data_IF_162757109452
#
_entry.id   IF_162757109452
#
_cell.length_a   1.000
_cell.length_b   1.000
_cell.length_c   1.000
_cell.angle_alpha   90.00
_cell.angle_beta   90.00
_cell.angle_gamma   90.00
#
_symmetry.space_group_name_H-M   'P 1'
#
loop_
_entity.id
_entity.type
_entity.pdbx_description
1 polymer ?
#
# COMPACT_ATOMS: atom_id res chain seq x y z
N UNK A 1 24.59 1.36 -44.33
CA UNK A 1 26.00 0.64 -43.19
C UNK A 1 26.50 -0.33 -43.64
N UNK A 2 27.73 0.24 -43.70
CA UNK A 2 28.62 -0.91 -43.98
C UNK A 2 29.03 -2.18 -43.12
N UNK A 3 29.68 -3.06 -43.65
CA UNK A 3 29.98 -4.53 -42.72
C UNK A 3 30.49 -4.45 -41.13
N UNK A 4 31.49 -3.43 -41.94
CA UNK A 4 33.01 -2.99 -40.50
C UNK A 4 32.11 -2.16 -39.42
N UNK A 5 31.49 -1.62 -39.81
CA UNK A 5 30.55 -0.60 -38.97
C UNK A 5 29.45 -1.35 -38.06
N UNK A 6 28.90 -2.47 -38.47
CA UNK A 6 28.45 -3.51 -37.95
C UNK A 6 29.50 -4.71 -36.83
N UNK A 7 30.32 -4.83 -37.52
CA UNK A 7 31.61 -5.42 -36.96
C UNK A 7 31.55 -4.89 -35.35
N UNK A 8 32.32 -3.23 -35.49
CA UNK A 8 32.33 -2.35 -34.50
C UNK A 8 31.23 -2.63 -33.42
N UNK A 9 30.00 -2.11 -34.46
CA UNK A 9 29.06 -1.76 -32.88
C UNK A 9 28.82 -3.51 -32.33
N UNK A 10 29.13 -4.45 -32.78
CA UNK A 10 28.95 -5.77 -32.11
C UNK A 10 30.68 -5.76 -31.00
N UNK A 11 31.39 -5.39 -31.18
CA UNK A 11 32.92 -5.15 -30.62
C UNK A 11 32.52 -4.49 -29.33
N UNK A 12 31.97 -3.59 -29.74
CA UNK A 12 31.30 -2.27 -28.46
C UNK A 12 30.29 -3.24 -27.18
N UNK A 13 28.83 -3.73 -28.38
CA UNK A 13 28.15 -4.01 -27.40
C UNK A 13 29.15 -5.55 -26.50
N UNK A 14 29.88 -6.30 -27.28
CA UNK A 14 30.68 -7.20 -26.45
C UNK A 14 31.67 -6.74 -25.37
N UNK A 15 32.02 -5.65 -25.31
CA UNK A 15 33.20 -5.00 -24.46
C UNK A 15 32.21 -4.19 -23.15
N UNK A 16 30.68 -3.92 -23.71
CA UNK A 16 30.13 -3.36 -22.75
C UNK A 16 29.30 -4.21 -21.76
N UNK A 17 29.25 -5.74 -22.47
CA UNK A 17 28.16 -6.67 -21.74
C UNK A 17 29.64 -7.10 -20.37
N UNK A 18 30.92 -7.23 -21.17
CA UNK A 18 31.94 -7.98 -20.35
C UNK A 18 31.92 -7.13 -19.14
N UNK A 19 32.25 -5.86 -19.83
CA UNK A 19 32.36 -4.50 -18.30
C UNK A 19 31.06 -4.78 -17.14
N UNK A 20 30.16 -4.93 -17.40
CA UNK A 20 28.71 -4.64 -16.80
C UNK A 20 29.06 -6.29 -16.06
N UNK A 21 29.28 -7.17 -16.61
CA UNK A 21 29.62 -8.59 -15.83
C UNK A 21 30.63 -8.18 -14.53
N UNK A 22 31.57 -7.54 -14.86
CA UNK A 22 32.52 -7.88 -14.05
C UNK A 22 32.00 -6.62 -12.48
N UNK A 23 31.39 -5.86 -13.22
CA UNK A 23 30.87 -4.65 -12.45
C UNK A 23 29.42 -5.34 -11.09
N UNK A 24 29.17 -6.33 -11.91
CA UNK A 24 27.87 -7.22 -10.98
C UNK A 24 28.88 -7.78 -10.26
N UNK A 25 29.87 -8.40 -10.24
CA UNK A 25 30.73 -9.23 -9.44
C UNK A 25 31.46 -8.97 -8.14
N UNK A 26 31.94 -7.62 -8.75
CA UNK A 26 32.55 -6.50 -7.52
C UNK A 26 31.40 -6.13 -6.43
N UNK A 27 30.09 -5.65 -6.92
CA UNK A 27 28.95 -5.09 -6.37
C UNK A 27 28.69 -6.52 -6.00
N UNK A 28 28.41 -7.74 -5.89
CA UNK A 28 28.01 -8.77 -5.34
C UNK A 28 29.12 -9.52 -4.36
N UNK A 29 30.40 -9.39 -4.55
CA UNK A 29 31.70 -9.40 -3.31
C UNK A 29 31.41 -8.25 -2.68
N UNK A 30 31.60 -7.27 -2.73
CA UNK A 30 31.09 -5.79 -1.75
C UNK A 30 30.04 -6.03 -0.34
N UNK A 31 29.00 -6.56 -1.10
CA UNK A 31 28.01 -7.39 -0.76
C UNK A 31 27.69 -8.65 0.60
N UNK A 32 29.06 -9.51 -0.48
CA UNK A 32 29.03 -10.67 0.88
C UNK A 32 29.78 -10.00 1.91
N UNK A 33 30.78 -8.84 1.83
CA UNK A 33 31.98 -8.42 2.75
C UNK A 33 31.02 -7.81 3.64
N UNK A 34 29.94 -6.77 3.01
CA UNK A 34 29.00 -5.94 3.80
C UNK A 34 28.38 -6.74 5.08
N UNK A 35 27.73 -7.87 4.25
CA UNK A 35 27.33 -9.00 4.42
C UNK A 35 27.99 -9.68 5.83
N UNK A 36 29.12 -10.10 5.59
CA UNK A 36 29.83 -10.73 6.28
C UNK A 36 30.49 -9.63 8.19
N UNK A 37 30.27 -8.78 7.98
CA UNK A 37 30.49 -7.80 8.91
C UNK A 37 29.44 -7.77 10.88
N UNK A 38 28.53 -9.10 9.93
CA UNK A 38 27.34 -9.35 11.44
C UNK A 38 27.85 -10.64 12.32
N UNK A 39 29.33 -11.01 11.84
CA UNK A 39 29.53 -12.26 12.90
C UNK A 39 29.83 -11.42 14.14
N UNK A 40 29.20 -11.45 15.38
CA UNK A 40 29.46 -10.92 16.52
C UNK A 40 28.39 -11.79 17.39
N UNK A 41 29.09 -13.11 17.95
CA UNK A 41 27.80 -13.95 17.80
C UNK A 41 27.67 -13.54 19.71
N UNK A 42 26.92 -12.23 20.00
CA UNK A 42 26.67 -12.24 21.54
C UNK A 42 24.68 -12.57 21.63
N UNK A 43 24.69 -13.38 22.63
CA UNK A 43 23.39 -13.69 23.39
C UNK A 43 22.95 -11.99 23.40
N UNK A 44 21.50 -12.29 24.24
CA UNK A 44 20.40 -11.09 24.70
C UNK A 44 19.76 -10.06 24.30
N UNK A 45 18.43 -10.70 24.07
CA UNK A 45 17.62 -10.51 25.08
C UNK A 45 17.27 -8.84 25.60
N UNK A 46 16.12 -8.38 25.74
CA UNK A 46 15.67 -7.53 26.30
C UNK A 46 14.87 -6.30 25.21
N UNK A 47 13.86 -6.56 24.76
CA UNK A 47 12.93 -5.75 25.02
C UNK A 47 12.83 -3.97 25.10
N UNK A 48 11.96 -3.72 24.37
CA UNK A 48 12.01 -2.13 23.99
C UNK A 48 10.54 -2.11 24.70
N UNK A 49 10.50 -1.52 25.62
CA UNK A 49 8.92 -1.46 26.36
C UNK A 49 8.24 -0.62 25.33
N UNK A 50 6.86 -1.23 25.85
CA UNK A 50 5.85 -0.41 25.61
C UNK A 50 5.60 0.72 26.33
N UNK A 51 5.53 2.16 25.55
CA UNK A 51 5.24 3.54 26.31
C UNK A 51 3.82 3.48 26.69
N UNK A 52 2.91 3.07 26.33
CA UNK A 52 1.22 3.39 26.38
C UNK A 52 0.65 2.85 27.64
N UNK A 53 0.81 3.45 29.00
CA UNK A 53 0.20 2.93 29.75
C UNK A 53 -0.97 3.23 29.76
N UNK A 54 -1.93 1.47 30.21
CA UNK A 54 -2.97 1.75 30.68
C UNK A 54 -4.32 2.82 31.28
N UNK A 55 -4.86 3.38 30.95
CA UNK A 55 -5.79 4.09 31.64
C UNK A 55 -7.85 3.20 31.04
N UNK A 56 -7.84 2.57 32.53
CA UNK A 56 -9.34 2.02 32.81
C UNK A 56 -10.39 3.40 33.42
N UNK A 57 -11.23 3.17 32.85
CA UNK A 57 -12.23 4.35 33.63
C UNK A 57 -13.57 2.94 34.29
N UNK A 58 -13.68 2.59 35.34
CA UNK A 58 -14.53 1.56 35.78
C UNK A 58 -15.54 1.98 35.83
N UNK A 59 -17.00 0.94 35.24
CA UNK A 59 -18.20 1.16 35.64
C UNK A 59 -18.44 2.14 36.92
N UNK A 60 -19.51 2.41 37.23
CA UNK A 60 -21.23 1.81 37.78
C UNK A 60 -22.24 2.23 37.30
N UNK A 61 -23.55 0.99 37.07
CA UNK A 61 -24.69 1.03 37.87
C UNK A 61 -25.67 1.31 37.21
N UNK A 62 -26.71 -0.01 37.29
CA UNK A 62 -28.48 0.14 37.27
C UNK A 62 -29.60 0.17 35.73
N UNK A 63 -30.08 -0.23 35.62
CA UNK A 63 -31.18 -0.43 35.41
C UNK A 63 -32.23 0.44 35.50
N UNK A 64 -33.35 0.28 34.14
CA UNK A 64 -34.31 0.24 34.45
C UNK A 64 -35.30 -0.39 33.26
N UNK A 65 -36.57 -1.01 33.51
CA UNK A 65 -37.31 -1.68 32.21
C UNK A 65 -38.17 -0.92 32.00
N UNK A 66 -38.91 -0.38 30.53
CA UNK A 66 -40.04 0.23 30.41
C UNK A 66 -40.65 -0.57 29.04
N UNK A 67 -41.65 -1.43 29.15
CA UNK A 67 -42.26 -1.49 28.14
C UNK A 67 -43.79 -0.95 27.59
N UNK A 68 -43.57 0.15 26.61
CA UNK A 68 -45.05 0.61 25.71
C UNK A 68 -44.73 0.14 24.10
N UNK A 69 -45.61 -0.93 23.70
CA UNK A 69 -46.47 -0.56 22.47
C UNK A 69 -46.35 0.08 21.50
N UNK A 70 -46.49 -0.35 20.65
CA UNK A 70 -47.18 0.58 19.20
C UNK A 70 -46.38 1.98 18.36
N UNK A 71 -46.33 1.47 17.44
CA UNK A 71 -46.71 1.79 15.87
C UNK A 71 -46.06 1.84 14.90
N UNK A 72 -46.46 1.21 13.99
CA UNK A 72 -45.66 0.51 12.78
C UNK A 72 -45.15 2.13 12.05
N UNK A 73 -43.72 2.07 11.59
CA UNK A 73 -43.17 2.82 10.75
C UNK A 73 -42.12 2.76 10.78
N UNK A 74 -41.20 1.46 9.33
CA UNK A 74 -40.30 1.49 8.77
C UNK A 74 -40.38 2.28 8.03
N UNK A 75 -38.97 3.30 8.08
CA UNK A 75 -37.42 1.84 7.73
C UNK A 75 -36.65 2.63 9.11
N UNK A 76 -36.17 1.30 9.25
CA UNK A 76 -35.07 1.43 10.16
C UNK A 76 -33.66 2.25 9.71
N UNK A 77 -33.33 2.86 10.39
CA UNK A 77 -32.06 3.98 10.28
C UNK A 77 -31.34 3.31 11.44
N UNK A 78 -30.03 2.54 11.50
CA UNK A 78 -28.99 2.89 11.74
C UNK A 78 -27.96 1.79 11.91
N UNK A 79 -28.44 0.61 11.81
CA UNK A 79 -27.20 -0.51 11.73
C UNK A 79 -26.78 -0.89 10.54
N UNK A 80 -27.20 -0.11 8.97
CA UNK A 80 -26.71 -0.15 7.67
C UNK A 80 -25.41 0.79 7.94
N UNK A 81 -24.66 2.01 8.11
CA UNK A 81 -23.74 2.59 7.77
C UNK A 81 -22.15 2.51 7.66
N UNK A 82 -22.28 1.76 8.33
CA UNK A 82 -20.59 1.10 8.65
C UNK A 82 -20.63 -0.27 7.80
N UNK A 83 -21.05 -1.57 7.40
CA UNK A 83 -21.07 -2.43 6.48
C UNK A 83 -21.26 -1.52 5.11
N UNK A 84 -22.50 -1.04 4.69
CA UNK A 84 -22.18 0.12 3.57
C UNK A 84 -21.06 0.59 3.26
N UNK A 85 -20.29 1.30 3.94
CA UNK A 85 -18.79 1.98 3.83
C UNK A 85 -18.09 0.62 3.56
N UNK A 86 -17.91 -0.31 4.88
CA UNK A 86 -16.75 -1.24 4.10
C UNK A 86 -16.95 -2.05 2.95
N UNK A 87 -18.07 -2.36 2.04
CA UNK A 87 -18.44 -2.82 0.97
C UNK A 87 -18.10 -2.14 0.10
N UNK A 88 -18.27 -0.56 0.47
CA UNK A 88 -18.18 0.09 -0.81
C UNK A 88 -16.54 0.65 -1.00
N UNK A 89 -15.87 0.57 0.07
CA UNK A 89 -14.03 0.67 0.08
C UNK A 89 -13.72 -0.33 -0.33
N UNK A 90 -14.27 -1.98 -0.52
CA UNK A 90 -13.59 -2.82 -1.03
C UNK A 90 -14.04 -2.76 -2.44
N UNK A 91 -15.33 -2.56 -2.81
CA UNK A 91 -15.50 -2.69 -4.06
C UNK A 91 -14.85 -1.31 -5.32
N UNK A 92 -14.40 -0.10 -4.63
CA UNK A 92 -13.33 0.59 -5.05
C UNK A 92 -11.93 0.48 -5.10
N UNK A 93 -11.42 -0.39 -4.14
CA UNK A 93 -10.48 -0.51 -4.50
C UNK A 93 -9.74 -2.69 -4.38
N UNK A 94 -10.58 -3.22 -4.69
CA UNK A 94 -10.66 -4.40 -5.07
C UNK A 94 -10.27 -4.36 -6.64
N UNK A 95 -11.04 -3.64 -7.54
CA UNK A 95 -10.52 -3.28 -8.87
C UNK A 95 -8.98 -3.24 -9.11
N UNK A 96 -8.79 -2.17 -8.80
CA UNK A 96 -7.37 -1.67 -8.55
C UNK A 96 -6.67 -2.61 -8.37
N UNK A 97 -6.47 -3.34 -6.81
CA UNK A 97 -5.33 -4.42 -6.73
C UNK A 97 -5.58 -5.65 -7.64
N UNK A 98 -6.91 -6.08 -8.34
CA UNK A 98 -6.61 -7.47 -9.69
C UNK A 98 -6.33 -6.42 -10.45
N UNK A 99 -6.10 -5.86 -10.98
CA UNK A 99 -5.19 -4.84 -12.26
C UNK A 99 -4.13 -4.90 -11.87
N UNK A 100 -3.62 -4.53 -10.41
CA UNK A 100 -1.93 -4.88 -9.85
C UNK A 100 -1.52 -6.11 -10.08
N UNK A 101 -2.81 -6.97 -10.09
CA UNK A 101 -1.93 -8.37 -9.54
C UNK A 101 -2.04 -8.86 -11.23
N UNK A 102 -2.88 -8.16 -11.84
CA UNK A 102 -2.72 -8.84 -13.78
C UNK A 102 -1.39 -8.65 -14.36
N UNK A 103 -0.78 -7.60 -13.66
CA UNK A 103 0.82 -7.40 -14.46
C UNK A 103 1.11 -6.19 -15.43
N UNK A 104 -0.46 -6.21 -16.27
CA UNK A 104 -0.12 -5.74 -17.70
C UNK A 104 -0.59 -4.15 -17.75
N UNK A 105 -1.33 -3.46 -16.58
CA UNK A 105 -2.10 -2.09 -16.75
C UNK A 105 -0.14 -1.42 -16.28
N UNK A 106 -0.14 -0.21 -17.45
CA UNK A 106 0.37 0.84 -17.32
C UNK A 106 0.33 1.91 -16.23
N UNK A 107 1.26 2.21 -15.59
CA UNK A 107 1.57 3.00 -14.07
C UNK A 107 0.00 4.37 -14.11
N UNK A 108 -0.13 4.99 -15.34
CA UNK A 108 -0.61 6.12 -15.70
C UNK A 108 -2.13 5.49 -15.42
N UNK A 109 -3.00 4.47 -16.10
CA UNK A 109 -3.83 3.69 -15.96
C UNK A 109 -4.50 3.67 -14.56
N UNK A 110 -3.02 2.98 -13.89
CA UNK A 110 -3.36 2.79 -12.43
C UNK A 110 -3.92 4.10 -11.66
N UNK A 111 -2.89 5.08 -11.95
CA UNK A 111 -2.91 6.50 -11.55
C UNK A 111 -4.56 6.71 -11.83
N UNK A 112 -4.89 7.03 -12.39
CA UNK A 112 -6.57 7.39 -13.13
C UNK A 112 -7.22 6.24 -11.54
N UNK A 113 -7.00 5.22 -11.63
CA UNK A 113 -7.54 4.59 -10.66
C UNK A 113 -7.94 4.90 -8.88
N UNK A 114 -6.71 5.01 -8.82
CA UNK A 114 -6.47 4.95 -7.42
C UNK A 114 -7.22 6.70 -7.55
N UNK A 115 -7.14 7.85 -8.56
CA UNK A 115 -7.28 9.22 -8.09
C UNK A 115 -8.92 9.22 -8.29
N UNK A 116 -9.57 8.48 -8.94
CA UNK A 116 -10.89 7.88 -8.98
C UNK A 116 -11.66 7.67 -7.81
N UNK A 117 -10.67 6.63 -6.86
CA UNK A 117 -10.86 6.06 -5.74
C UNK A 117 -10.75 6.99 -4.67
N UNK A 118 -9.79 7.89 -4.85
CA UNK A 118 -9.69 8.80 -3.87
C UNK A 118 -10.53 9.94 -3.84
N UNK A 119 -10.84 9.92 -4.84
CA UNK A 119 -12.30 11.45 -5.02
C UNK A 119 -13.22 10.86 -4.76
N UNK A 120 -13.46 9.71 -4.65
CA UNK A 120 -15.04 8.97 -4.17
C UNK A 120 -15.10 8.58 -2.88
N UNK A 121 -13.88 8.20 -2.28
CA UNK A 121 -13.90 7.31 -0.62
C UNK A 121 -13.31 8.89 0.16
N UNK A 122 -12.42 9.89 -0.06
CA UNK A 122 -11.86 10.97 0.57
C UNK A 122 -12.67 12.16 0.25
N UNK A 123 -13.48 12.67 1.10
CA UNK A 123 -14.75 13.91 0.71
C UNK A 123 -13.56 14.67 1.91
N UNK A 124 -13.63 15.92 1.84
CA UNK A 124 -13.11 17.44 2.71
C UNK A 124 -13.41 17.26 3.76
N UNK A 125 -14.86 16.69 4.33
CA UNK A 125 -14.79 16.59 5.62
C UNK A 125 -14.36 15.36 6.18
N UNK A 126 -13.68 14.54 5.91
CA UNK A 126 -13.59 13.17 6.50
C UNK A 126 -12.14 12.84 7.07
N UNK A 127 -12.17 12.44 8.25
CA UNK A 127 -10.88 12.31 8.80
C UNK A 127 -9.62 11.55 8.22
N UNK A 128 -9.80 11.34 7.31
CA UNK A 128 -9.50 9.88 6.41
C UNK A 128 -7.43 10.87 5.99
N UNK A 129 -7.25 12.19 6.44
CA UNK A 129 -5.94 12.80 6.15
C UNK A 129 -4.89 12.37 5.95
N UNK A 130 -4.88 10.72 6.48
CA UNK A 130 -3.47 9.73 6.86
C UNK A 130 -3.45 9.38 5.39
N UNK A 131 -4.40 8.51 5.10
CA UNK A 131 -4.96 7.68 3.94
C UNK A 131 -4.74 8.76 2.66
N UNK A 132 -5.63 10.01 2.22
CA UNK A 132 -5.64 10.80 1.55
C UNK A 132 -4.10 11.26 1.03
N UNK A 133 -2.97 11.44 1.90
CA UNK A 133 -1.72 11.58 1.84
C UNK A 133 -1.01 10.63 1.43
N UNK A 134 -1.09 9.13 1.88
CA UNK A 134 -0.87 8.65 1.12
C UNK A 134 -1.17 8.20 0.17
N UNK A 135 -2.49 8.14 -0.03
CA UNK A 135 -3.06 7.87 -1.59
C UNK A 135 -2.13 8.70 -2.83
N UNK A 136 -2.11 9.94 -2.25
CA UNK A 136 -1.06 11.52 -3.10
C UNK A 136 0.41 11.02 -3.40
N UNK A 137 0.89 9.91 -2.45
CA UNK A 137 2.28 9.55 -2.71
C UNK A 137 2.23 8.48 -3.83
N UNK A 138 1.16 7.98 -3.49
CA UNK A 138 1.35 6.76 -4.48
C UNK A 138 0.68 7.30 -6.04
N UNK A 139 -0.04 8.44 -6.30
CA UNK A 139 -0.67 8.75 -7.21
C UNK A 139 0.76 9.67 -7.98
N UNK A 140 1.62 10.68 -7.25
CA UNK A 140 3.10 11.00 -7.72
C UNK A 140 3.92 10.16 -8.01
N UNK A 141 3.95 8.48 -7.45
CA UNK A 141 5.22 8.33 -7.94
C UNK A 141 4.58 7.54 -9.38
N UNK A 142 3.04 7.34 -9.25
CA UNK A 142 2.52 6.60 -10.67
C UNK A 142 2.60 7.18 -11.61
N UNK A 143 2.12 8.87 -11.92
CA UNK A 143 2.49 9.88 -12.69
C UNK A 143 4.01 10.00 -12.86
N UNK A 144 5.31 10.41 -12.56
CA UNK A 144 6.40 9.99 -12.12
C UNK A 144 6.70 9.04 -13.33
N UNK A 145 5.93 8.10 -13.33
CA UNK A 145 6.45 6.82 -14.16
C UNK A 145 5.54 6.93 -15.23
N UNK A 146 4.80 7.55 -15.58
CA UNK A 146 3.85 7.33 -16.79
C UNK A 146 3.31 6.42 -17.54
N UNK A 147 3.45 6.03 -18.73
CA UNK A 147 3.14 5.01 -19.44
C UNK A 147 4.19 3.64 -18.80
N UNK A 148 5.15 3.59 -18.32
CA UNK A 148 5.87 2.41 -18.08
C UNK A 148 5.12 1.34 -16.89
N UNK A 149 5.59 0.04 -17.14
CA UNK A 149 5.03 -0.63 -16.12
C UNK A 149 5.62 -0.58 -15.04
N UNK A 150 4.93 -1.24 -13.82
CA UNK A 150 5.13 -1.63 -12.99
C UNK A 150 5.80 -2.15 -12.16
N UNK A 151 7.27 -2.17 -11.69
CA UNK A 151 8.18 -3.34 -11.38
C UNK A 151 7.20 -4.63 -10.27
N UNK A 152 7.55 -5.61 -10.17
CA UNK A 152 6.86 -6.22 -9.21
C UNK A 152 7.06 -5.99 -7.90
N UNK A 153 8.12 -5.76 -7.35
CA UNK A 153 8.37 -4.90 -6.27
C UNK A 153 7.68 -3.63 -5.76
N UNK A 154 7.30 -2.66 -6.79
CA UNK A 154 6.84 -1.53 -6.50
C UNK A 154 5.33 -1.76 -6.53
N UNK A 155 5.00 -3.00 -7.38
CA UNK A 155 3.52 -3.63 -7.62
C UNK A 155 3.01 -3.78 -5.69
N UNK A 156 3.78 -4.89 -5.00
CA UNK A 156 3.91 -5.18 -3.76
C UNK A 156 3.65 -4.14 -2.92
N UNK A 157 4.66 -3.33 -3.16
CA UNK A 157 4.76 -2.14 -2.45
C UNK A 157 3.31 -1.22 -1.87
N UNK A 158 2.24 -1.19 -3.26
CA UNK A 158 1.33 -0.64 -4.07
C UNK A 158 -0.06 -1.73 -3.24
N UNK A 159 0.11 -2.65 -3.50
CA UNK A 159 -1.18 -3.50 -3.00
C UNK A 159 -0.63 -3.89 -1.39
N UNK A 160 0.53 -4.02 -0.29
CA UNK A 160 0.69 -3.56 0.97
C UNK A 160 -0.36 -1.74 1.55
N UNK A 161 -0.06 -0.76 0.45
CA UNK A 161 -0.48 0.54 0.95
C UNK A 161 -1.94 0.14 0.87
N UNK A 162 -2.67 -0.29 -0.22
CA UNK A 162 -4.46 -0.27 -0.74
C UNK A 162 -4.72 -1.21 0.25
N UNK A 163 -4.12 -2.31 1.41
CA UNK A 163 -4.53 -3.63 2.34
C UNK A 163 -4.37 -2.23 3.53
N UNK A 164 -3.43 -1.64 4.16
CA UNK A 164 -3.57 -0.72 4.62
C UNK A 164 -4.71 0.41 4.74
N UNK A 165 -4.91 1.35 3.33
CA UNK A 165 -6.14 1.69 3.54
C UNK A 165 -7.29 1.10 3.57
N UNK A 166 -7.75 0.37 3.47
CA UNK A 166 -8.97 -0.49 3.20
C UNK A 166 -9.19 -0.38 4.53
N UNK A 167 -8.46 -1.26 5.65
CA UNK A 167 -8.37 -1.22 7.06
C UNK A 167 -8.70 0.11 7.71
N UNK A 168 -7.39 0.90 7.18
CA UNK A 168 -7.59 2.50 7.96
C UNK A 168 -9.35 3.36 7.94
N UNK A 169 -9.54 3.09 6.25
CA UNK A 169 -11.07 3.38 5.77
C UNK A 169 -11.94 2.65 6.24
N UNK A 170 -12.20 1.72 6.62
CA UNK A 170 -13.21 0.89 7.54
C UNK A 170 -13.19 0.88 8.86
N UNK A 171 -12.10 0.89 9.52
CA UNK A 171 -11.73 1.40 10.96
C UNK A 171 -12.43 2.81 11.05
N UNK A 172 -12.74 3.96 10.37
CA UNK A 172 -12.96 5.05 10.41
C UNK A 172 -14.40 5.34 10.18
N UNK A 173 -15.07 3.92 9.75
CA UNK A 173 -16.57 3.97 9.56
C UNK A 173 -17.43 3.09 10.82
N UNK A 174 -16.78 2.94 11.87
CA UNK A 174 -17.23 2.01 13.28
C UNK A 174 -17.09 3.73 14.26
N UNK A 175 -16.49 4.82 14.14
CA UNK A 175 -16.18 5.37 15.57
C UNK A 175 -17.48 6.67 14.99
#
# INVERSE_FOLDING_TARGET
>A
MSEENLAEIKKLIDSMQSGLVELFDQLRELRRLLGSTDESPTSDSLTSSSLFSEISPSTPTEATAGDIDTTDDEPLTDSGSSIVVDETVSLVLDPITNELQSSDAPADVIAGYVQAAKDFLIKEESSNNKVAHDMDVVLKFLHARGTKGIRPKERDNILKRIKRWKVHLSAHAES
#
